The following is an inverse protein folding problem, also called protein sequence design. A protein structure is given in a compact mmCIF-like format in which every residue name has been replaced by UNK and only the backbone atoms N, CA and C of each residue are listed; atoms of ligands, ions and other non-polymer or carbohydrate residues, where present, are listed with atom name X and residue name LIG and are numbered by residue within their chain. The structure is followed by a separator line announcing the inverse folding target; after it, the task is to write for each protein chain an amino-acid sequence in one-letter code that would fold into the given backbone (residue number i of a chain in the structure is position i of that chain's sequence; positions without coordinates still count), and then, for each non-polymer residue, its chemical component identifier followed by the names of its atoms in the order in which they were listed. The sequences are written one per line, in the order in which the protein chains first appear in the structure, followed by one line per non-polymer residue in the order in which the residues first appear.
data_IF_177478736391
#
_entry.id   IF_177478736391
#
_cell.length_a   1.000
_cell.length_b   1.000
_cell.length_c   1.000
_cell.angle_alpha   90.00
_cell.angle_beta   90.00
_cell.angle_gamma   90.00
#
_symmetry.space_group_name_H-M   'P 1'
#
loop_
_entity.id
_entity.type
_entity.pdbx_description
1 polymer ?
#
# COMPACT_ATOMS: atom_id res chain seq x y z
N UNK A 1 25.97 -9.65 -66.13
CA UNK A 1 25.55 -8.46 -65.30
C UNK A 1 25.41 -9.33 -64.27
N UNK A 2 26.11 -8.87 -62.91
CA UNK A 2 25.84 -9.55 -62.21
C UNK A 2 25.17 -8.16 -61.00
N UNK A 3 24.17 -8.13 -60.79
CA UNK A 3 23.46 -6.91 -60.03
C UNK A 3 23.91 -7.08 -58.29
N UNK A 4 24.57 -6.13 -57.89
CA UNK A 4 24.58 -5.95 -56.52
C UNK A 4 23.79 -5.25 -55.80
N UNK A 5 23.57 -6.26 -55.05
CA UNK A 5 23.02 -5.52 -53.91
C UNK A 5 22.96 -5.19 -52.76
N UNK A 6 22.90 -3.63 -52.54
CA UNK A 6 23.81 -2.85 -51.11
C UNK A 6 23.41 -3.50 -50.21
N UNK A 7 23.85 -3.73 -49.08
CA UNK A 7 23.75 -4.17 -47.90
C UNK A 7 22.82 -2.82 -46.93
N UNK A 8 21.79 -3.56 -46.43
CA UNK A 8 20.37 -3.21 -45.72
C UNK A 8 21.18 -2.67 -44.43
N UNK A 9 20.91 -1.01 -44.25
CA UNK A 9 21.39 -0.46 -42.81
C UNK A 9 20.72 -1.20 -41.58
N UNK A 10 21.07 -1.26 -40.39
CA UNK A 10 21.28 -1.49 -39.22
C UNK A 10 19.84 -0.73 -38.69
N UNK A 11 18.58 -1.58 -38.48
CA UNK A 11 17.60 -1.06 -37.92
C UNK A 11 17.87 -0.33 -35.82
N UNK A 12 18.10 0.85 -36.33
CA UNK A 12 18.15 1.02 -34.91
C UNK A 12 16.99 1.28 -33.87
N UNK A 13 17.09 0.34 -33.23
CA UNK A 13 15.60 0.15 -31.87
C UNK A 13 15.68 1.40 -30.78
N UNK A 14 15.72 1.89 -31.21
CA UNK A 14 15.25 3.29 -29.88
C UNK A 14 14.62 3.05 -29.19
N UNK A 15 14.17 2.30 -28.03
CA UNK A 15 13.82 1.87 -26.73
C UNK A 15 13.81 3.53 -26.47
N UNK A 16 12.98 4.36 -26.73
CA UNK A 16 12.65 5.48 -25.95
C UNK A 16 11.61 5.01 -24.82
N UNK A 17 12.14 4.97 -23.30
CA UNK A 17 11.05 4.74 -22.21
C UNK A 17 9.92 5.83 -22.20
N UNK A 18 9.21 4.92 -22.93
CA UNK A 18 7.33 5.99 -22.47
C UNK A 18 7.67 6.37 -20.90
N UNK A 19 7.64 7.64 -21.31
CA UNK A 19 7.50 8.91 -20.33
C UNK A 19 6.46 8.55 -19.88
N UNK A 20 6.03 8.22 -18.51
CA UNK A 20 4.83 8.00 -17.11
C UNK A 20 4.13 9.46 -17.72
N UNK A 21 2.77 9.48 -17.73
CA UNK A 21 2.28 11.16 -17.78
C UNK A 21 2.11 11.87 -16.73
N UNK A 22 3.12 12.78 -16.29
CA UNK A 22 4.07 13.35 -15.57
C UNK A 22 2.67 13.88 -14.47
N UNK A 23 2.57 13.34 -12.76
CA UNK A 23 1.50 13.59 -12.13
C UNK A 23 0.92 15.48 -12.14
N UNK A 24 1.97 16.23 -12.70
CA UNK A 24 1.47 17.29 -12.35
C UNK A 24 -0.39 17.66 -12.87
N UNK A 25 -0.48 17.00 -13.69
CA UNK A 25 -1.81 16.91 -14.37
C UNK A 25 -2.86 15.86 -13.50
N UNK A 26 -2.87 16.02 -12.32
CA UNK A 26 -4.00 14.93 -11.15
C UNK A 26 -5.03 16.17 -11.45
N UNK A 27 -6.06 15.61 -12.20
CA UNK A 27 -6.85 16.46 -12.36
C UNK A 27 -7.57 17.71 -11.65
N UNK A 28 -8.43 18.55 -12.49
CA UNK A 28 -8.86 20.04 -11.68
C UNK A 28 -10.21 19.42 -10.86
N UNK A 29 -10.61 18.35 -10.53
CA UNK A 29 -11.39 17.58 -9.30
C UNK A 29 -11.25 16.66 -9.48
N UNK A 30 -12.35 16.26 -8.37
CA UNK A 30 -12.60 15.16 -7.43
C UNK A 30 -13.51 14.80 -6.72
N UNK A 31 -14.14 14.22 -5.65
CA UNK A 31 -15.19 13.41 -4.89
C UNK A 31 -15.39 14.50 -4.05
N UNK A 32 -16.58 15.34 -4.23
CA UNK A 32 -16.81 16.27 -2.69
C UNK A 32 -17.41 15.65 -1.86
N UNK A 33 -17.60 16.24 -1.01
CA UNK A 33 -17.93 15.87 0.23
C UNK A 33 -19.50 16.18 0.43
N UNK A 34 -20.58 15.10 1.01
CA UNK A 34 -21.73 15.05 1.15
C UNK A 34 -22.61 14.91 2.33
N UNK A 35 -23.12 16.30 3.04
CA UNK A 35 -23.72 15.94 3.90
C UNK A 35 -25.10 15.17 4.11
N UNK A 36 -25.39 15.51 3.57
CA UNK A 36 -26.98 14.11 2.75
C UNK A 36 -26.60 12.40 3.21
N UNK A 37 -25.39 12.01 2.79
CA UNK A 37 -25.24 10.85 2.71
C UNK A 37 -24.07 10.65 3.27
N UNK A 38 -23.69 11.49 3.96
CA UNK A 38 -22.08 11.22 5.20
C UNK A 38 -21.03 10.46 4.27
N UNK A 39 -20.53 11.12 2.75
CA UNK A 39 -19.62 10.09 1.70
C UNK A 39 -18.25 10.72 2.39
N UNK A 40 -17.74 11.07 3.53
CA UNK A 40 -16.68 11.28 3.85
C UNK A 40 -15.47 9.98 3.61
N UNK A 41 -15.75 8.78 3.53
CA UNK A 41 -15.10 7.91 3.92
C UNK A 41 -14.87 7.57 2.34
N UNK A 42 -16.01 7.38 2.17
CA UNK A 42 -15.65 6.76 0.33
C UNK A 42 -15.11 7.93 -0.30
N UNK A 43 -15.46 9.22 -0.13
CA UNK A 43 -15.05 10.40 -1.05
C UNK A 43 -13.35 10.12 -0.93
N UNK A 44 -12.78 10.02 0.54
CA UNK A 44 -11.27 9.53 0.44
C UNK A 44 -11.46 8.33 -0.15
N UNK A 45 -11.46 7.35 0.05
CA UNK A 45 -10.74 5.88 0.03
C UNK A 45 -11.15 5.83 -2.15
N UNK A 46 -12.04 6.33 -2.56
CA UNK A 46 -12.05 6.96 -4.15
C UNK A 46 -11.23 7.69 -4.56
N UNK A 47 -10.69 8.64 -4.05
CA UNK A 47 -9.71 9.64 -4.38
C UNK A 47 -7.91 9.48 -3.71
N UNK A 48 -8.24 8.55 -2.96
CA UNK A 48 -6.84 7.93 -2.58
C UNK A 48 -6.26 6.77 -4.02
N UNK A 49 -7.11 5.98 -3.87
CA UNK A 49 -6.93 4.50 -4.63
C UNK A 49 -7.22 5.03 -6.26
N UNK A 50 -7.73 6.36 -6.69
CA UNK A 50 -7.61 6.82 -7.78
C UNK A 50 -5.91 7.31 -7.99
N UNK A 51 -5.57 7.93 -7.06
CA UNK A 51 -3.92 8.66 -7.21
C UNK A 51 -3.25 7.30 -6.75
N UNK A 52 -3.47 6.65 -6.27
CA UNK A 52 -2.62 5.05 -5.99
C UNK A 52 -2.10 4.23 -7.74
N UNK A 53 -4.09 4.77 -8.06
CA UNK A 53 -3.94 3.39 -9.97
C UNK A 53 -2.95 4.69 -10.75
N UNK A 54 -3.62 5.66 -10.59
CA UNK A 54 -2.87 6.81 -11.74
C UNK A 54 -1.55 6.24 -12.17
N UNK A 55 -0.28 6.76 -10.38
CA UNK A 55 0.78 6.62 -10.15
C UNK A 55 0.97 4.83 -10.47
N UNK A 56 0.52 3.89 -10.25
CA UNK A 56 0.80 2.48 -10.39
C UNK A 56 1.07 2.22 -11.80
N UNK A 57 2.01 1.21 -11.97
CA UNK A 57 2.96 0.57 -13.44
C UNK A 57 1.41 -0.20 -13.64
N UNK A 58 1.62 -0.25 -15.06
CA UNK A 58 0.89 -1.55 -15.79
C UNK A 58 0.77 -2.63 -15.17
N UNK A 59 1.76 -3.23 -14.38
CA UNK A 59 1.76 -4.37 -13.72
C UNK A 59 1.41 -4.69 -12.55
N UNK A 60 1.69 -3.93 -11.46
CA UNK A 60 0.50 -3.28 -10.34
C UNK A 60 -0.84 -3.00 -11.09
N UNK A 61 -1.39 -2.19 -11.77
CA UNK A 61 -2.80 -2.31 -12.34
C UNK A 61 -3.01 -3.69 -12.62
N UNK A 62 -2.89 -4.86 -12.99
CA UNK A 62 -3.27 -5.46 -13.66
C UNK A 62 -2.90 -6.68 -12.04
N UNK A 63 -2.43 -6.60 -11.69
CA UNK A 63 -2.15 -7.39 -10.46
C UNK A 63 -3.02 -6.79 -9.01
N UNK A 64 -3.79 -5.69 -9.20
CA UNK A 64 -4.54 -5.12 -8.63
C UNK A 64 -5.64 -5.47 -8.40
N UNK A 65 -6.47 -5.13 -9.99
CA UNK A 65 -7.17 -5.25 -10.85
C UNK A 65 -7.60 -7.21 -10.11
N UNK A 66 -7.11 -8.48 -10.37
CA UNK A 66 -6.88 -9.32 -10.36
C UNK A 66 -7.17 -9.68 -9.09
N UNK A 67 -6.96 -8.96 -7.78
CA UNK A 67 -7.50 -9.16 -6.13
C UNK A 67 -8.43 -9.46 -5.49
N UNK A 68 -9.90 -8.52 -6.64
CA UNK A 68 -11.19 -8.68 -5.99
C UNK A 68 -11.87 -8.40 -6.88
N UNK A 69 -13.25 -8.49 -7.20
CA UNK A 69 -14.01 -7.92 -8.15
C UNK A 69 -14.37 -6.46 -7.85
N UNK A 70 -14.38 -6.06 -6.79
CA UNK A 70 -14.31 -4.29 -6.44
C UNK A 70 -13.62 -3.48 -6.68
N UNK A 71 -11.79 -4.25 -7.02
CA UNK A 71 -10.44 -3.55 -7.31
C UNK A 71 -10.80 -3.81 -8.68
N UNK A 72 -11.33 -4.59 -9.43
CA UNK A 72 -11.78 -4.40 -10.94
C UNK A 72 -12.48 -3.67 -11.45
N UNK A 73 -13.92 -3.73 -10.83
CA UNK A 73 -14.69 -2.56 -11.17
C UNK A 73 -14.69 -1.15 -11.18
N UNK A 74 -13.33 -1.04 -10.04
CA UNK A 74 -12.96 0.24 -9.44
C UNK A 74 -11.64 0.85 -10.85
N UNK A 75 -10.99 -0.36 -11.32
CA UNK A 75 -9.78 0.19 -11.93
C UNK A 75 -10.53 0.30 -13.33
N UNK A 76 -11.35 -0.24 -14.03
CA UNK A 76 -12.55 0.06 -14.90
C UNK A 76 -12.71 1.26 -15.27
N UNK A 77 -13.86 2.21 -13.66
CA UNK A 77 -13.88 3.41 -13.11
C UNK A 77 -13.13 4.27 -13.80
N UNK A 78 -11.64 4.14 -13.17
CA UNK A 78 -9.81 5.06 -13.20
C UNK A 78 -9.82 5.15 -14.25
N UNK A 79 -9.81 3.96 -15.30
CA UNK A 79 -9.75 4.20 -16.84
C UNK A 79 -10.65 4.88 -17.69
N UNK A 80 -11.89 4.84 -17.22
CA UNK A 80 -12.66 5.32 -17.70
C UNK A 80 -12.16 7.63 -17.41
N UNK A 81 -11.93 7.37 -16.51
CA UNK A 81 -11.77 8.64 -15.33
C UNK A 81 -10.49 9.48 -16.40
N UNK A 82 -9.33 8.42 -16.20
CA UNK A 82 -8.09 9.20 -16.79
C UNK A 82 -7.85 9.09 -18.41
N UNK A 83 -8.78 8.62 -19.06
CA UNK A 83 -9.26 8.28 -20.65
C UNK A 83 -9.04 9.66 -21.23
N UNK A 84 -9.70 11.01 -20.72
CA UNK A 84 -9.81 11.93 -21.10
C UNK A 84 -9.31 13.47 -19.99
N UNK A 85 -8.72 14.51 -20.92
CA UNK A 85 -8.43 15.81 -20.02
C UNK A 85 -9.84 16.16 -19.63
N UNK A 86 -11.21 16.41 -20.37
CA UNK A 86 -12.16 16.49 -19.69
C UNK A 86 -12.54 16.18 -18.90
N UNK A 87 -12.92 14.71 -18.87
CA UNK A 87 -13.42 13.88 -18.09
C UNK A 87 -12.58 14.03 -16.75
N UNK A 88 -11.37 14.00 -16.55
CA UNK A 88 -10.71 14.63 -15.34
C UNK A 88 -10.90 15.87 -14.82
N UNK A 89 -10.97 16.61 -15.44
CA UNK A 89 -11.78 18.44 -15.00
C UNK A 89 -12.85 18.53 -14.50
N UNK A 90 -14.11 17.30 -14.65
CA UNK A 90 -15.43 17.20 -14.58
C UNK A 90 -15.67 16.69 -13.45
N UNK A 91 -16.05 17.12 -11.89
CA UNK A 91 -16.66 16.87 -10.90
C UNK A 91 -17.63 16.18 -11.50
N UNK A 92 -18.82 16.56 -11.97
CA UNK A 92 -20.01 15.79 -12.17
C UNK A 92 -19.77 14.14 -12.44
N UNK A 93 -18.18 13.82 -13.21
CA UNK A 93 -18.33 12.37 -13.66
C UNK A 93 -17.21 11.89 -12.57
N UNK A 94 -16.93 12.64 -11.68
CA UNK A 94 -16.22 12.13 -10.02
C UNK A 94 -17.32 11.74 -9.50
N UNK A 95 -18.67 12.26 -9.21
CA UNK A 95 -19.77 12.26 -8.70
C UNK A 95 -20.21 10.98 -8.74
N UNK A 96 -20.42 11.10 -10.39
CA UNK A 96 -21.08 9.89 -11.12
C UNK A 96 -20.17 8.25 -10.62
N UNK A 97 -18.96 8.23 -10.92
CA UNK A 97 -18.23 6.94 -10.76
C UNK A 97 -17.94 6.76 -8.99
N UNK A 98 -18.17 7.96 -8.55
CA UNK A 98 -18.18 8.13 -7.07
C UNK A 98 -19.42 7.14 -6.31
N UNK A 99 -20.66 7.27 -6.59
CA UNK A 99 -21.68 7.04 -6.28
C UNK A 99 -21.97 5.55 -6.69
N UNK A 100 -21.61 5.13 -7.70
CA UNK A 100 -21.10 3.87 -8.79
C UNK A 100 -20.53 3.11 -7.56
N UNK A 101 -19.40 3.51 -7.45
CA UNK A 101 -18.59 2.74 -6.14
C UNK A 101 -19.21 2.51 -4.81
N UNK A 102 -19.91 3.61 -4.16
CA UNK A 102 -20.44 3.25 -3.02
C UNK A 102 -21.76 2.45 -2.99
N UNK A 103 -22.61 2.15 -4.47
CA UNK A 103 -23.64 1.36 -4.58
C UNK A 103 -22.94 -0.18 -4.79
N UNK A 104 -21.96 0.14 -5.39
CA UNK A 104 -21.17 -1.76 -5.08
C UNK A 104 -20.48 -1.99 -3.49
N UNK A 105 -20.18 -0.48 -2.90
CA UNK A 105 -19.98 -1.21 -1.47
C UNK A 105 -21.38 -1.71 -0.75
N UNK A 106 -22.57 -1.07 -0.98
CA UNK A 106 -23.67 -1.14 -0.41
C UNK A 106 -23.86 -2.55 -1.17
N UNK A 107 -23.90 -2.88 -1.77
CA UNK A 107 -24.37 -4.24 -2.49
C UNK A 107 -23.81 -5.59 -1.51
N UNK A 108 -22.47 -5.46 -1.50
CA UNK A 108 -21.20 -6.07 -0.70
C UNK A 108 -22.07 -6.71 0.77
N UNK A 109 -22.33 -5.12 1.64
CA UNK A 109 -22.14 -5.24 2.65
C UNK A 109 -22.98 -3.72 2.89
N UNK A 110 -24.77 -3.52 3.05
CA UNK A 110 -24.89 -2.65 3.41
C UNK A 110 -25.09 -2.37 4.86
N UNK A 111 -24.74 -2.64 6.12
CA UNK A 111 -24.40 -2.45 7.22
C UNK A 111 -23.07 -1.62 7.64
N UNK A 112 -22.17 -2.32 7.26
CA UNK A 112 -20.66 -1.94 7.20
C UNK A 112 -20.85 -0.70 6.25
N UNK A 113 -21.33 -0.45 4.89
CA UNK A 113 -21.49 0.33 4.11
C UNK A 113 -22.57 0.86 3.20
N UNK A 114 -23.26 1.56 4.59
CA UNK A 114 -24.76 2.63 4.22
C UNK A 114 -24.08 3.39 2.88
N UNK A 115 -25.07 3.63 2.41
CA UNK A 115 -25.51 4.32 1.34
C UNK A 115 -25.86 5.87 1.27
N UNK A 116 -26.44 6.08 3.02
CA UNK A 116 -27.35 7.12 3.33
C UNK A 116 -27.54 7.24 4.90
N UNK A 117 -27.89 8.28 5.34
CA UNK A 117 -27.86 8.23 6.98
C UNK A 117 -26.70 8.87 7.53
N UNK A 118 -26.68 8.86 8.62
CA UNK A 118 -25.93 9.78 9.48
C UNK A 118 -24.86 8.86 9.72
N UNK A 119 -24.82 7.05 9.27
CA UNK A 119 -24.22 6.78 10.19
C UNK A 119 -22.82 6.42 8.47
N UNK A 120 -21.73 7.11 9.54
CA UNK A 120 -20.09 6.96 8.42
C UNK A 120 -19.77 5.23 8.32
N UNK A 121 -18.92 5.05 7.24
CA UNK A 121 -18.42 4.34 6.55
C UNK A 121 -17.18 3.99 7.19
N UNK A 122 -16.93 2.81 7.75
CA UNK A 122 -15.20 2.68 8.32
C UNK A 122 -14.01 2.90 6.86
N UNK A 123 -12.94 3.83 6.74
CA UNK A 123 -11.97 3.72 6.06
C UNK A 123 -11.53 2.38 5.77
N UNK A 124 -10.93 1.77 6.90
CA UNK A 124 -10.53 0.17 7.06
C UNK A 124 -11.03 -0.51 5.83
N UNK A 125 -12.50 -0.81 6.43
CA UNK A 125 -13.15 -1.52 5.99
C UNK A 125 -13.47 -1.75 4.50
N UNK A 126 -13.76 -0.08 4.06
CA UNK A 126 -13.09 -0.25 2.55
C UNK A 126 -12.12 -0.68 2.12
N UNK A 127 -11.57 0.19 2.11
CA UNK A 127 -10.32 -0.54 2.33
C UNK A 127 -9.63 -2.23 2.53
N UNK A 128 -10.08 -2.88 3.11
CA UNK A 128 -9.71 -4.27 2.99
C UNK A 128 -11.09 -5.15 2.02
N UNK A 129 -12.26 -4.37 1.64
CA UNK A 129 -12.82 -4.52 0.40
C UNK A 129 -11.79 -4.53 -1.06
N UNK A 130 -10.80 -3.74 -1.07
CA UNK A 130 -10.05 -3.52 -2.04
C UNK A 130 -8.96 -4.14 -2.04
N UNK A 131 -8.52 -4.69 -1.07
CA UNK A 131 -6.99 -5.59 -0.82
C UNK A 131 -7.45 -7.06 -0.67
N UNK A 132 -6.75 -7.82 -1.08
CA UNK A 132 -6.87 -9.30 -1.80
C UNK A 132 -6.87 -10.02 0.07
N UNK A 133 -8.06 -11.06 0.07
CA UNK A 133 -8.41 -11.65 0.63
C UNK A 133 -6.62 -13.21 1.50
N UNK A 134 -5.49 -12.93 1.70
CA UNK A 134 -4.50 -13.40 1.19
C UNK A 134 -4.71 -14.43 2.10
N UNK A 135 -5.55 -15.61 2.72
CA UNK A 135 -5.37 -16.51 3.74
C UNK A 135 -4.03 -16.94 3.89
N UNK A 136 -2.67 -17.29 3.36
CA UNK A 136 -1.78 -16.77 3.92
C UNK A 136 -1.12 -15.87 2.88
N UNK A 137 -0.10 -14.86 3.83
CA UNK A 137 1.02 -14.29 3.62
C UNK A 137 2.27 -14.80 3.22
N UNK A 138 2.39 -15.32 4.16
CA UNK A 138 3.93 -16.06 4.10
C UNK A 138 4.37 -16.81 4.17
N UNK A 139 5.54 -17.59 3.86
CA UNK A 139 6.05 -18.89 3.66
C UNK A 139 7.57 -18.80 5.06
N UNK A 140 7.19 -19.65 5.51
CA UNK A 140 8.59 -19.79 6.59
C UNK A 140 9.22 -20.66 6.00
N UNK A 141 10.60 -21.10 5.99
CA UNK A 141 11.70 -22.39 5.89
C UNK A 141 13.20 -21.76 5.85
N UNK A 142 13.80 -22.61 6.26
CA UNK A 142 15.29 -22.69 6.13
C UNK A 142 16.07 -22.04 4.94
N UNK A 143 16.80 -21.12 4.44
CA UNK A 143 18.06 -20.84 3.94
C UNK A 143 19.24 -21.52 4.35
N UNK A 144 20.19 -22.10 3.33
CA UNK A 144 21.41 -22.47 3.80
C UNK A 144 21.99 -21.33 4.24
N UNK A 145 22.91 -21.53 5.32
CA UNK A 145 23.99 -20.24 5.75
C UNK A 145 24.98 -19.85 4.78
N UNK A 146 25.29 -20.71 4.40
CA UNK A 146 26.64 -20.91 3.15
C UNK A 146 26.34 -20.55 1.60
N UNK A 147 25.14 -20.54 1.74
CA UNK A 147 24.53 -20.09 0.02
C UNK A 147 24.92 -20.86 -0.97
N UNK A 148 24.62 -22.13 -0.66
CA UNK A 148 25.29 -22.77 -1.59
C UNK A 148 24.24 -22.57 -2.73
N UNK A 149 25.45 -22.70 -4.35
CA UNK A 149 24.77 -22.80 -5.48
C UNK A 149 23.03 -23.65 -5.60
N UNK A 150 22.05 -23.64 -5.67
CA UNK A 150 21.27 -24.59 -5.86
C UNK A 150 20.21 -25.09 -5.17
N UNK A 151 20.29 -24.38 -3.69
CA UNK A 151 19.93 -24.69 -2.27
C UNK A 151 19.68 -23.35 -2.06
N UNK A 152 19.30 -22.48 -2.40
CA UNK A 152 18.43 -21.51 -1.96
C UNK A 152 16.77 -21.69 -1.63
N UNK A 153 16.30 -22.33 -2.60
CA UNK A 153 14.99 -23.42 -2.20
C UNK A 153 14.69 -23.67 -0.94
N UNK A 154 13.78 -23.11 0.02
CA UNK A 154 13.18 -23.47 1.16
C UNK A 154 13.47 -25.34 1.23
N UNK A 155 13.64 -26.01 2.01
CA UNK A 155 13.64 -26.93 2.20
C UNK A 155 12.09 -26.94 3.77
N UNK A 156 11.21 -27.24 3.46
CA UNK A 156 10.31 -27.57 4.55
C UNK A 156 9.51 -25.78 4.80
N UNK A 157 9.16 -25.80 3.59
CA UNK A 157 7.90 -24.65 3.87
C UNK A 157 7.27 -24.43 4.45
N UNK A 158 6.32 -23.88 5.49
CA UNK A 158 5.56 -24.37 6.80
C UNK A 158 4.53 -22.41 5.84
N UNK A 159 3.42 -22.53 5.70
CA UNK A 159 2.51 -21.46 5.46
C UNK A 159 2.08 -20.43 7.18
N UNK A 160 2.10 -19.17 7.18
CA UNK A 160 1.56 -19.09 8.56
C UNK A 160 0.08 -18.39 7.96
N UNK A 161 -0.74 -18.84 8.81
CA UNK A 161 -2.18 -18.69 8.87
C UNK A 161 -2.34 -16.42 9.11
N UNK A 162 -1.57 -16.10 8.97
CA UNK A 162 -1.94 -14.63 9.57
C UNK A 162 -1.63 -13.65 8.19
N UNK A 163 -3.10 -13.00 7.80
CA UNK A 163 -2.46 -12.22 6.67
C UNK A 163 -1.81 -10.71 7.00
N UNK A 164 -1.19 -10.01 6.20
CA UNK A 164 -0.43 -9.01 6.32
C UNK A 164 -1.59 -7.98 6.78
N UNK A 165 -2.94 -8.05 5.96
CA UNK A 165 -3.75 -6.88 6.45
C UNK A 165 -4.44 -6.78 7.83
N UNK A 166 -4.22 -8.56 8.40
CA UNK A 166 -4.61 -8.73 9.66
C UNK A 166 -3.94 -8.36 10.76
N UNK A 167 -2.44 -8.30 11.04
CA UNK A 167 -1.31 -7.69 11.57
C UNK A 167 -0.85 -5.80 11.34
N UNK A 168 -1.60 -5.62 10.70
CA UNK A 168 -1.61 -4.39 10.45
C UNK A 168 -3.00 -3.68 11.06
N UNK A 169 -3.44 -4.38 11.57
CA UNK A 169 -4.80 -4.14 12.91
C UNK A 169 -4.25 -4.13 14.34
N UNK A 170 -5.06 -3.30 15.06
CA UNK A 170 -4.83 -3.51 16.19
C UNK A 170 -4.48 -4.67 17.32
N UNK A 171 -5.23 -5.26 16.81
CA UNK A 171 -5.20 -6.63 17.70
C UNK A 171 -4.09 -6.81 17.87
N UNK A 172 -3.46 -7.20 16.48
CA UNK A 172 -2.18 -8.01 16.21
C UNK A 172 -1.16 -7.34 17.07
N UNK A 173 -0.66 -5.95 17.10
CA UNK A 173 0.29 -5.41 17.62
C UNK A 173 0.72 -5.70 19.35
N UNK A 174 -0.30 -5.91 20.11
CA UNK A 174 -0.04 -5.77 21.41
C UNK A 174 0.58 -7.36 21.77
N UNK A 175 0.21 -8.16 20.43
CA UNK A 175 0.62 -9.74 20.92
C UNK A 175 1.94 -9.84 20.30
N UNK A 176 1.99 -9.17 18.89
CA UNK A 176 3.17 -9.09 18.31
C UNK A 176 4.28 -8.85 19.48
N UNK A 177 4.15 -7.70 20.04
CA UNK A 177 5.46 -7.30 20.19
C UNK A 177 5.88 -7.94 21.91
N UNK A 178 4.80 -8.97 22.42
CA UNK A 178 4.49 -9.67 23.46
C UNK A 178 5.59 -10.94 22.90
N UNK A 179 5.25 -11.81 21.37
CA UNK A 179 5.66 -12.81 21.25
C UNK A 179 6.64 -12.69 20.84
N UNK A 180 7.20 -11.62 20.49
CA UNK A 180 8.87 -11.33 19.66
C UNK A 180 9.67 -11.43 21.01
N UNK A 181 9.35 -11.18 21.89
CA UNK A 181 10.43 -11.79 22.96
C UNK A 181 10.99 -9.94 23.32
N UNK A 182 11.05 -8.75 22.26
CA UNK A 182 11.86 -7.86 22.58
C UNK A 182 11.07 -7.50 23.94
N UNK A 183 11.89 -7.19 25.15
CA UNK A 183 10.77 -6.73 26.24
C UNK A 183 10.12 -5.86 26.11
N UNK A 184 9.31 -5.34 27.29
CA UNK A 184 8.77 -4.24 27.76
C UNK A 184 9.40 -2.67 27.32
N UNK A 185 10.33 -2.93 26.78
CA UNK A 185 11.04 -1.54 25.96
C UNK A 185 9.13 -0.73 25.95
N UNK A 186 10.20 0.35 26.31
CA UNK A 186 8.76 1.82 26.45
C UNK A 186 8.94 2.26 25.39
N UNK A 187 9.18 1.85 24.21
CA UNK A 187 9.33 2.31 22.53
C UNK A 187 8.08 3.07 22.48
N UNK A 188 7.88 4.54 23.07
CA UNK A 188 6.75 5.38 22.43
C UNK A 188 6.37 5.54 21.09
N UNK A 189 7.40 5.00 20.29
CA UNK A 189 7.12 5.22 18.71
C UNK A 189 7.84 3.80 18.22
N UNK A 190 7.48 3.31 17.15
CA UNK A 190 7.72 2.56 16.63
C UNK A 190 7.48 2.94 14.63
N UNK A 191 8.69 2.96 14.29
CA UNK A 191 8.26 3.29 12.61
C UNK A 191 7.70 1.69 11.75
N UNK A 192 6.67 1.75 10.72
CA UNK A 192 5.99 0.84 10.14
C UNK A 192 7.10 -0.36 9.45
N UNK A 193 8.47 0.25 9.42
CA UNK A 193 9.08 -1.20 8.80
C UNK A 193 9.66 -1.81 10.01
N UNK A 194 10.06 -1.43 11.23
CA UNK A 194 10.13 -1.76 12.47
C UNK A 194 8.99 -2.87 12.81
N UNK A 195 7.79 -2.24 12.88
CA UNK A 195 6.40 -3.16 12.93
C UNK A 195 6.31 -4.31 12.31
N UNK A 196 6.36 -4.06 10.85
CA UNK A 196 6.99 -5.52 9.87
C UNK A 196 8.12 -6.86 10.57
N UNK A 197 9.30 -6.14 10.43
CA UNK A 197 10.36 -6.45 11.20
C UNK A 197 9.98 -7.24 11.87
N UNK A 198 9.41 -7.11 13.37
CA UNK A 198 8.43 -7.51 14.70
C UNK A 198 8.26 -8.73 14.05
N UNK A 199 6.60 -8.36 13.49
CA UNK A 199 5.89 -9.60 13.12
C UNK A 199 6.64 -10.25 12.58
N UNK A 200 7.64 -10.71 11.40
CA UNK A 200 8.19 -11.79 10.77
C UNK A 200 9.38 -11.73 11.99
N UNK A 201 9.73 -11.25 12.71
CA UNK A 201 10.18 -12.37 14.19
C UNK A 201 9.94 -13.00 14.85
N UNK A 202 8.41 -12.68 15.53
CA UNK A 202 7.61 -13.36 16.34
C UNK A 202 6.77 -14.38 15.00
N UNK A 203 6.82 -14.79 14.18
CA UNK A 203 6.41 -16.06 13.08
C UNK A 203 7.61 -16.89 13.23
N UNK A 204 8.89 -16.06 13.18
CA UNK A 204 10.16 -16.92 13.21
C UNK A 204 10.06 -17.72 14.24
N UNK A 205 9.76 -17.09 15.33
CA UNK A 205 9.89 -17.29 16.69
C UNK A 205 9.22 -18.54 16.90
N UNK A 206 7.57 -18.54 16.66
CA UNK A 206 6.76 -19.37 16.52
C UNK A 206 7.28 -20.61 15.90
N UNK A 207 7.63 -20.74 14.77
CA UNK A 207 8.23 -21.68 14.03
C UNK A 207 9.60 -22.23 14.30
N UNK A 208 10.61 -21.59 15.03
CA UNK A 208 12.00 -21.71 15.12
C UNK A 208 11.66 -23.90 15.83
N UNK A 209 11.42 -23.93 16.14
CA UNK A 209 11.38 -25.48 17.15
C UNK A 209 11.47 -26.53 16.00
N UNK A 210 10.85 -26.15 14.54
CA UNK A 210 10.50 -26.89 13.26
C UNK A 210 11.72 -27.10 12.76
N UNK A 211 12.86 -26.49 12.81
CA UNK A 211 13.90 -25.89 12.28
C UNK A 211 15.26 -26.25 12.97
N UNK A 212 14.93 -26.40 14.03
CA UNK A 212 15.88 -26.23 15.30
C UNK A 212 17.26 -27.78 15.27
N UNK A 213 16.87 -28.40 14.10
CA UNK A 213 17.85 -29.92 13.98
C UNK A 213 17.83 -29.71 12.57
N UNK A 214 17.40 -29.20 11.50
CA UNK A 214 18.06 -28.96 10.35
C UNK A 214 18.89 -28.90 9.54
N UNK A 215 19.98 -29.47 9.09
CA UNK A 215 21.01 -28.96 8.48
C UNK A 215 20.98 -29.11 6.92
N UNK A 216 21.57 -28.28 6.26
CA UNK A 216 21.84 -28.17 4.35
C UNK A 216 21.88 -29.69 3.91
N UNK A 217 21.10 -29.95 3.48
CA UNK A 217 21.20 -31.67 2.66
C UNK A 217 22.70 -31.56 1.22
N UNK A 218 22.68 -30.59 1.00
CA UNK A 218 24.01 -30.48 0.23
C UNK A 218 25.60 -29.97 0.59
N UNK A 219 25.34 -29.18 1.90
CA UNK A 219 27.01 -29.25 2.52
C UNK A 219 27.02 -29.59 3.92
N UNK A 220 26.01 -30.01 4.57
CA UNK A 220 25.78 -30.61 5.55
C UNK A 220 26.25 -29.46 6.68
N UNK A 221 26.26 -27.99 6.22
CA UNK A 221 26.00 -26.43 6.88
C UNK A 221 25.05 -26.30 7.73
N UNK A 222 24.54 -25.05 8.55
CA UNK A 222 23.47 -24.61 9.36
C UNK A 222 22.80 -24.32 8.43
N UNK A 223 21.50 -24.40 8.98
CA UNK A 223 20.29 -23.89 7.89
C UNK A 223 19.88 -22.57 9.11
N UNK A 224 19.65 -21.49 8.07
CA UNK A 224 18.71 -20.13 8.98
C UNK A 224 17.30 -20.05 8.49
N UNK A 225 16.66 -20.14 9.29
CA UNK A 225 15.11 -20.21 9.05
C UNK A 225 14.70 -18.76 9.15
N UNK A 226 14.15 -18.43 8.03
CA UNK A 226 13.34 -16.99 7.26
C UNK A 226 11.98 -17.22 7.10
N UNK A 227 11.38 -15.57 7.15
CA UNK A 227 10.15 -15.52 6.56
C UNK A 227 10.02 -14.78 5.62
N UNK A 228 9.77 -15.31 4.59
CA UNK A 228 9.30 -14.48 2.84
C UNK A 228 7.83 -14.43 2.58
N UNK A 229 7.31 -13.46 2.39
CA UNK A 229 6.25 -13.39 1.60
C UNK A 229 6.06 -14.17 0.12
N UNK A 230 5.06 -15.17 0.17
CA UNK A 230 4.55 -15.95 -1.47
C UNK A 230 4.43 -15.04 -2.35
N UNK A 231 3.33 -13.94 -2.25
CA UNK A 231 3.21 -12.89 -3.21
C UNK A 231 3.03 -11.54 -1.92
N UNK A 232 3.74 -10.89 -2.31
CA UNK A 232 3.38 -9.63 -1.68
C UNK A 232 2.35 -8.56 -2.04
N UNK A 233 1.67 -8.09 -1.25
CA UNK A 233 0.45 -7.39 -1.21
C UNK A 233 0.75 -6.31 -2.56
N UNK A 234 -0.52 -6.14 -3.46
CA UNK A 234 -0.08 -4.62 -4.25
C UNK A 234 -0.28 -3.27 -3.80
N UNK A 235 -1.15 -3.28 -2.48
CA UNK A 235 -1.26 -2.17 -1.04
C UNK A 235 -1.55 -2.73 -0.06
N UNK A 236 -0.81 -1.89 0.88
CA UNK A 236 -0.65 -2.74 2.55
C UNK A 236 -0.92 -1.32 2.89
N UNK A 237 -2.11 -1.88 4.11
CA UNK A 237 -2.72 -0.50 4.89
C UNK A 237 -2.29 -0.94 6.70
N UNK A 238 -2.02 -0.02 6.67
CA UNK A 238 -1.70 -0.16 8.26
C UNK A 238 -2.96 0.74 8.86
N UNK A 239 -3.80 -0.16 10.12
CA UNK A 239 -4.94 1.03 10.73
C UNK A 239 -4.40 0.87 12.14
N UNK A 240 -3.95 2.59 12.05
CA UNK A 240 -3.52 3.06 13.62
C UNK A 240 -4.70 2.85 14.35
N UNK A 241 -4.08 2.52 15.73
CA UNK A 241 -5.77 2.73 16.62
C UNK A 241 -4.99 4.34 17.52
N UNK A 242 -5.78 5.20 17.58
CA UNK A 242 -6.05 6.29 18.15
C UNK A 242 -5.57 6.14 19.70
N UNK A 243 -6.06 5.14 20.01
CA UNK A 243 -5.69 4.75 21.60
C UNK A 243 -4.62 3.37 22.09
N UNK A 244 -3.58 3.82 20.85
CA UNK A 244 -2.43 3.00 21.17
C UNK A 244 -1.47 4.15 22.27
N UNK A 245 -0.54 3.70 23.11
CA UNK A 245 0.15 3.73 23.59
C UNK A 245 1.14 4.47 22.94
N UNK A 246 1.72 3.25 21.94
CA UNK A 246 2.14 3.30 20.90
C UNK A 246 2.40 4.11 19.64
N UNK A 247 3.63 4.96 19.77
CA UNK A 247 2.67 5.78 18.07
C UNK A 247 3.60 5.01 16.84
N UNK A 248 3.19 4.80 15.72
CA UNK A 248 3.44 4.52 14.48
C UNK A 248 3.98 5.52 14.00
N UNK A 249 5.17 5.73 13.53
CA UNK A 249 5.50 6.24 12.47
C UNK A 249 6.03 5.72 11.12
N UNK A 250 5.07 6.29 9.86
CA UNK A 250 5.41 6.27 8.90
C UNK A 250 7.07 6.13 8.16
N UNK A 251 7.24 4.98 7.62
CA UNK A 251 8.44 4.48 7.32
C UNK A 251 8.40 5.17 5.36
N UNK A 252 9.33 5.70 4.73
CA UNK A 252 8.46 6.48 2.99
C UNK A 252 8.83 4.68 2.30
N UNK A 253 9.77 3.86 2.63
CA UNK A 253 9.78 2.46 1.89
C UNK A 253 9.26 1.75 2.96
N UNK A 254 8.46 0.38 2.99
CA UNK A 254 8.36 -0.54 3.29
C UNK A 254 9.04 -1.89 2.79
N UNK A 255 9.97 -2.53 3.51
CA UNK A 255 10.47 -3.60 2.53
C UNK A 255 9.99 -4.76 3.02
N UNK A 256 9.31 -5.70 2.30
CA UNK A 256 9.03 -7.11 2.38
C UNK A 256 10.12 -8.56 1.62
N UNK A 257 10.73 -9.29 2.33
CA UNK A 257 11.12 -10.17 2.11
C UNK A 257 10.09 -10.83 1.34
N UNK A 258 11.01 -11.61 -0.18
CA UNK A 258 9.82 -12.32 -0.25
C UNK A 258 10.86 -13.46 -1.30
N UNK A 259 10.33 -14.60 -1.79
CA UNK A 259 11.28 -15.99 -2.20
C UNK A 259 12.12 -15.36 -3.61
N UNK A 260 12.04 -14.05 -4.82
CA UNK A 260 12.68 -13.80 -5.61
C UNK A 260 13.47 -12.70 -5.49
N UNK A 261 13.47 -12.13 -3.79
CA UNK A 261 14.15 -10.91 -3.62
C UNK A 261 13.40 -10.05 -2.69
N UNK A 262 13.26 -8.64 -2.59
CA UNK A 262 12.64 -7.96 -1.89
C UNK A 262 12.30 -6.96 -2.66
N UNK A 263 10.81 -7.12 -1.62
CA UNK A 263 9.65 -5.84 -2.82
C UNK A 263 9.63 -4.82 -1.82
N UNK A 264 9.82 -3.42 -2.35
CA UNK A 264 9.58 -2.13 -2.12
C UNK A 264 8.02 -1.86 -2.05
N UNK A 265 6.98 -1.36 -1.00
CA UNK A 265 5.95 -0.46 -1.17
C UNK A 265 6.34 0.66 -0.23
N UNK A 266 5.67 1.38 -1.49
CA UNK A 266 6.08 3.54 -1.42
C UNK A 266 4.90 3.78 -0.55
N UNK A 267 5.32 4.29 -0.05
CA UNK A 267 4.01 5.16 0.91
C UNK A 267 3.43 6.41 0.00
N UNK A 268 1.98 6.03 0.02
CA UNK A 268 0.72 6.91 -1.16
C UNK A 268 0.17 7.49 -0.48
N UNK A 269 -0.42 7.76 1.15
CA UNK A 269 -0.99 8.22 1.65
C UNK A 269 -0.95 8.08 2.96
N UNK A 270 -1.22 9.09 4.13
CA UNK A 270 -1.53 9.28 5.26
C UNK A 270 -2.97 10.14 5.08
N UNK A 271 -3.92 8.87 6.02
CA UNK A 271 -5.11 9.36 6.23
C UNK A 271 -5.37 9.77 7.45
N UNK A 272 -5.83 10.93 7.83
CA UNK A 272 -6.24 11.61 9.10
C UNK A 272 -7.66 11.25 9.21
N UNK A 273 -7.83 11.01 10.78
CA UNK A 273 -9.37 10.57 11.32
C UNK A 273 -9.67 12.38 12.24
N UNK A 274 -10.41 13.23 12.35
CA UNK A 274 -10.68 14.25 13.63
C UNK A 274 -12.06 14.68 13.70
N UNK A 275 -12.77 14.36 14.23
CA UNK A 275 -14.04 15.04 14.40
C UNK A 275 -15.16 14.49 13.59
N UNK A 276 -14.82 12.78 13.43
CA UNK A 276 -15.25 12.46 12.41
C UNK A 276 -15.84 12.63 10.82
N UNK A 277 -13.98 13.00 10.76
CA UNK A 277 -13.96 13.51 9.35
C UNK A 277 -12.72 13.19 8.76
N UNK A 278 -12.58 12.72 7.75
CA UNK A 278 -11.43 11.79 6.90
C UNK A 278 -11.01 13.13 6.24
N UNK A 279 -9.54 13.35 6.52
CA UNK A 279 -8.74 13.79 5.34
C UNK A 279 -7.52 13.08 5.20
N UNK A 280 -6.38 13.32 3.96
CA UNK A 280 -5.69 12.35 3.71
C UNK A 280 -4.17 13.56 3.09
N UNK A 281 -3.07 13.36 3.15
CA UNK A 281 -2.01 13.58 2.64
C UNK A 281 -1.37 12.39 1.64
N UNK A 282 -1.66 12.79 0.40
CA UNK A 282 -1.16 11.46 -0.57
C UNK A 282 0.11 12.23 -1.07
N UNK A 283 1.03 11.19 -1.03
CA UNK A 283 2.16 11.36 -1.56
C UNK A 283 2.12 10.10 -3.23
N UNK A 284 2.76 11.65 -4.02
CA UNK A 284 3.21 11.01 -5.49
C UNK A 284 4.79 10.96 -6.01
N UNK A 285 4.95 11.02 -7.12
CA UNK A 285 5.93 10.87 -7.75
C UNK A 285 7.10 11.94 -7.37
N UNK A 286 8.43 12.31 -7.23
CA UNK A 286 9.30 13.14 -6.65
C UNK A 286 9.38 13.16 -5.19
N UNK A 287 7.97 12.43 -4.51
CA UNK A 287 8.16 12.69 -3.01
C UNK A 287 7.05 14.35 -3.13
N UNK A 288 6.13 14.70 -4.08
CA UNK A 288 5.03 15.64 -4.25
C UNK A 288 4.49 15.31 -3.51
N UNK A 289 3.65 16.03 -2.14
CA UNK A 289 2.56 16.18 -1.15
C UNK A 289 1.25 16.39 -1.68
N UNK A 290 0.40 15.93 -1.87
CA UNK A 290 -1.10 16.61 -1.81
C UNK A 290 -2.36 16.49 -0.32
N UNK A 291 -2.53 17.52 -0.27
CA UNK A 291 -3.92 17.79 0.71
C UNK A 291 -5.05 16.97 -0.19
N UNK A 292 -5.57 16.32 0.36
CA UNK A 292 -6.98 15.96 -0.25
C UNK A 292 -8.29 16.26 1.09
N UNK A 293 -9.01 16.92 1.16
CA UNK A 293 -9.90 16.63 2.46
C UNK A 293 -11.58 16.90 1.15
N UNK A 294 -12.09 16.03 1.74
CA UNK A 294 -13.77 16.16 0.37
C UNK A 294 -14.49 17.12 0.55
N UNK A 295 -14.45 18.44 2.30
CA UNK A 295 -15.38 19.21 2.52
C UNK A 295 -14.83 20.47 1.93
N UNK A 296 -13.20 20.37 1.48
CA UNK A 296 -12.86 21.50 0.97
C UNK A 296 -12.26 21.29 -0.45
N UNK A 297 -12.01 22.65 -1.14
CA UNK A 297 -11.58 22.35 -2.15
C UNK A 297 -12.21 22.07 -3.35
N UNK A 298 -13.57 21.89 -3.45
CA UNK A 298 -14.66 21.27 -3.82
C UNK A 298 -14.17 19.37 -4.21
N UNK A 299 -13.27 19.13 -3.01
CA UNK A 299 -13.18 17.44 -3.64
C UNK A 299 -11.47 17.87 -4.08
N UNK A 300 -10.91 18.97 -4.56
CA UNK A 300 -9.69 18.96 -5.59
C UNK A 300 -8.74 18.67 -4.28
N UNK A 301 -7.84 17.44 -4.76
CA UNK A 301 -6.15 17.68 -4.24
C UNK A 301 -5.18 18.94 -4.36
N UNK A 302 -5.33 19.22 -2.90
CA UNK A 302 -4.18 20.64 -3.63
C UNK A 302 -2.99 20.38 -3.30
N UNK A 303 -2.08 20.85 -4.21
CA UNK A 303 -0.47 20.89 -3.68
C UNK A 303 0.24 21.61 -2.76
N UNK A 304 0.62 20.04 -1.07
CA UNK A 304 1.29 21.68 -0.46
C UNK A 304 2.56 21.44 -0.55
N UNK A 305 3.24 22.59 -1.26
CA UNK A 305 4.33 22.99 -1.31
C UNK A 305 5.57 22.63 -0.33
N UNK A 306 5.02 23.41 1.29
CA UNK A 306 5.98 23.26 1.86
C UNK A 306 6.42 22.16 2.30
N UNK A 307 5.02 20.76 2.60
CA UNK A 307 5.36 19.48 2.47
C UNK A 307 6.24 18.63 1.34
N UNK A 308 5.86 18.80 0.48
CA UNK A 308 6.40 18.71 -0.80
C UNK A 308 8.50 18.63 -1.01
N UNK A 309 8.44 20.34 -0.50
CA UNK A 309 9.92 20.94 -0.04
C UNK A 309 10.61 19.62 1.08
N UNK A 310 9.74 19.33 2.25
CA UNK A 310 10.65 19.01 3.31
C UNK A 310 10.97 17.57 2.83
N UNK A 311 10.34 16.94 1.29
CA UNK A 311 10.08 15.88 1.41
C UNK A 311 11.37 15.37 -0.54
N UNK A 312 11.05 16.66 -0.47
CA UNK A 312 12.48 16.46 -1.62
C UNK A 312 13.97 16.72 -1.24
N UNK A 313 14.18 17.08 -0.15
CA UNK A 313 15.23 17.62 0.35
C UNK A 313 15.89 16.01 1.09
N UNK A 314 14.88 15.19 1.29
CA UNK A 314 15.91 13.30 1.30
C UNK A 314 16.72 13.28 2.55
N UNK A 315 16.19 13.63 3.83
CA UNK A 315 16.95 13.65 5.16
C UNK A 315 16.12 13.42 6.07
N UNK A 316 17.02 13.95 7.95
CA UNK A 316 16.17 14.21 8.87
C UNK A 316 15.00 15.38 8.80
N UNK A 317 14.74 15.94 7.87
CA UNK A 317 14.14 16.83 7.93
C UNK A 317 12.89 16.20 7.52
N UNK A 318 12.55 15.23 6.29
CA UNK A 318 11.35 13.86 6.21
C UNK A 318 11.03 13.55 7.59
N UNK A 319 11.91 12.64 8.13
CA UNK A 319 11.54 12.01 9.37
C UNK A 319 10.94 12.84 10.54
N UNK A 320 11.40 14.05 10.50
CA UNK A 320 11.43 15.52 11.66
C UNK A 320 9.30 15.50 11.14
N UNK A 321 9.87 16.09 9.67
CA UNK A 321 8.31 16.43 9.42
C UNK A 321 7.14 15.11 9.17
N UNK A 322 7.15 13.85 9.38
CA UNK A 322 6.55 12.95 9.01
C UNK A 322 6.58 12.59 10.77
N UNK A 323 7.24 12.35 11.53
CA UNK A 323 7.21 12.49 12.92
C UNK A 323 6.08 13.91 13.64
N UNK A 324 5.77 15.03 13.11
CA UNK A 324 5.09 16.33 13.42
C UNK A 324 3.70 15.98 12.92
N UNK A 325 3.62 15.07 11.78
CA UNK A 325 2.59 14.80 11.26
C UNK A 325 1.70 13.89 11.96
N UNK A 326 2.79 12.38 12.62
CA UNK A 326 2.69 11.42 13.08
C UNK A 326 2.21 11.92 14.96
N UNK A 327 2.46 12.75 15.03
CA UNK A 327 1.89 13.68 16.68
C UNK A 327 0.25 14.02 16.58
N UNK A 328 -0.16 14.30 15.54
CA UNK A 328 -1.54 14.25 15.07
C UNK A 328 -1.80 12.99 14.49
N UNK A 329 -2.54 11.99 15.58
CA UNK A 329 -3.31 10.84 14.98
C UNK A 329 -3.75 10.51 13.47
N UNK A 330 -2.59 10.01 12.41
CA UNK A 330 -2.59 9.36 11.86
C UNK A 330 -3.71 8.16 11.73
N UNK A 331 -4.54 7.54 10.96
CA UNK A 331 -6.04 6.94 10.86
C UNK A 331 -5.44 5.57 10.52
N UNK A 332 -4.79 5.87 9.21
CA UNK A 332 -4.24 5.03 8.13
C UNK A 332 -3.14 5.04 7.69
N UNK A 333 -2.19 4.18 7.03
CA UNK A 333 -0.74 4.33 6.69
C UNK A 333 -1.29 3.44 4.97
N UNK A 334 -0.96 4.39 3.81
CA UNK A 334 -1.26 3.32 2.55
C UNK A 334 0.27 3.40 1.88
N UNK A 335 0.52 1.80 1.72
CA UNK A 335 1.64 1.34 1.40
C UNK A 335 0.94 1.29 -0.18
N UNK A 336 2.05 1.22 -1.09
CA UNK A 336 1.85 0.56 -2.36
C UNK A 336 3.32 0.31 -3.65
N UNK A 337 3.52 -0.56 -4.25
CA UNK A 337 4.45 -1.21 -5.02
C UNK A 337 4.36 -0.20 -6.11
N UNK A 338 5.29 0.09 -7.10
CA UNK A 338 5.52 1.46 -7.79
C UNK A 338 5.00 -0.05 -9.61
#
# INVERSE_FOLDING_TARGET
MRDDVPPSAPIQHTNKPRQGRQLEEIGTAGCRWSAMDWSCAYDLVFMLMFYVFQTGSKQWKLKWEATRPLAYSLGEMYRKLGSSTPQMSSGHVFDEMHDAFRDLLFAINPINFPRYGEVGASVSKIMLELTPELEFCSLIGSVCVNECPGHTRLTNAARTRHTLPTICSRSAWVQIVRDSGIGNAEASSVSTQMWVNFFLQGELNKCRPLFASSMCPACNGDVDARVFYEEPPTVLVFDIDSGSQVKVLPSAIVTLPCMDGNVELHLRAIVYLADYHFSAQLVGEHNKVWKYDGRLDDGVPQLDQASSAAYAEGGPTFMAHMSSLGSSQAHLLVYAAQ
#
